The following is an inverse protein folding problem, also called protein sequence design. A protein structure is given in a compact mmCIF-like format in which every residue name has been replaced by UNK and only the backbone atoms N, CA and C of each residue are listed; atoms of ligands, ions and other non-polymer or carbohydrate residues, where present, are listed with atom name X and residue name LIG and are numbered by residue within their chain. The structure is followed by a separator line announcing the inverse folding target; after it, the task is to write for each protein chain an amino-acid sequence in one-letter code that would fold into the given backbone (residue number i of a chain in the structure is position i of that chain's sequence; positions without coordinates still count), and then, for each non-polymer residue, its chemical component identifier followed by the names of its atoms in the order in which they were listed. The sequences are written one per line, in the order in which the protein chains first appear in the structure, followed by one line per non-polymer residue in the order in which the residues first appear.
data_IF_662199184786
#
_entry.id   IF_662199184786
#
_cell.length_a   1.000
_cell.length_b   1.000
_cell.length_c   1.000
_cell.angle_alpha   90.00
_cell.angle_beta   90.00
_cell.angle_gamma   90.00
#
_symmetry.space_group_name_H-M   'P 1'
#
loop_
_entity.id
_entity.type
_entity.pdbx_description
1 polymer ?
#
# COMPACT_ATOMS: atom_id res chain seq x y z
N UNK A 1 -13.80 33.91 17.88
CA UNK A 1 -13.07 32.20 17.90
C UNK A 1 -12.54 32.19 16.97
N UNK A 2 -11.48 32.32 17.30
CA UNK A 2 -10.24 31.65 16.51
C UNK A 2 -10.43 30.23 15.92
N UNK A 3 -10.62 29.86 14.33
CA UNK A 3 -10.91 28.76 13.69
C UNK A 3 -9.64 27.93 14.01
N UNK A 4 -9.39 27.01 14.30
CA UNK A 4 -8.27 26.33 13.71
C UNK A 4 -7.57 26.25 12.82
N UNK A 5 -5.86 26.43 12.60
CA UNK A 5 -5.17 26.84 11.12
C UNK A 5 -5.54 25.48 10.54
N UNK A 6 -5.59 26.05 9.45
CA UNK A 6 -6.36 24.95 8.26
C UNK A 6 -4.59 23.99 8.14
N UNK A 7 -5.18 23.05 8.06
CA UNK A 7 -3.80 22.29 7.89
C UNK A 7 -3.30 22.20 6.34
N UNK A 8 -2.16 22.02 5.94
CA UNK A 8 -1.80 21.99 4.84
C UNK A 8 -1.03 20.80 4.45
N UNK A 9 -1.19 20.46 3.18
CA UNK A 9 -0.26 18.98 2.56
C UNK A 9 0.70 19.76 1.19
N UNK A 10 1.56 19.63 1.56
CA UNK A 10 2.12 19.93 0.21
C UNK A 10 2.65 18.76 -1.03
N UNK A 11 2.72 18.41 -2.03
CA UNK A 11 2.83 17.38 -2.93
C UNK A 11 4.03 18.06 -3.88
N UNK A 12 5.39 17.59 -4.23
CA UNK A 12 6.26 17.61 -4.82
C UNK A 12 6.31 16.72 -5.97
N UNK A 13 6.81 17.24 -7.01
CA UNK A 13 6.76 16.49 -8.00
C UNK A 13 6.08 15.73 -9.23
N UNK A 14 5.85 15.01 -9.98
CA UNK A 14 4.49 14.34 -10.88
C UNK A 14 3.85 13.50 -10.33
N UNK A 15 2.76 13.86 -10.21
CA UNK A 15 1.65 13.83 -9.61
C UNK A 15 0.41 12.89 -10.00
N UNK A 16 0.89 13.36 -11.89
CA UNK A 16 -0.02 12.99 -13.24
C UNK A 16 0.30 11.46 -13.80
N UNK A 17 1.22 10.74 -12.72
CA UNK A 17 1.32 9.81 -13.31
C UNK A 17 0.51 8.31 -12.80
N UNK A 18 -0.02 6.85 -13.60
CA UNK A 18 -0.71 6.36 -13.22
C UNK A 18 -0.49 5.89 -11.25
N UNK A 19 0.64 5.52 -11.64
CA UNK A 19 1.12 5.43 -9.72
C UNK A 19 0.68 6.65 -9.51
N UNK A 20 1.52 7.57 -9.24
CA UNK A 20 0.51 8.81 -8.06
C UNK A 20 -0.53 9.34 -8.01
N UNK A 21 -1.19 8.89 -9.25
CA UNK A 21 -2.73 9.50 -9.29
C UNK A 21 -3.49 8.76 -7.86
N UNK A 22 -3.38 6.81 -7.61
CA UNK A 22 -3.56 6.74 -6.53
C UNK A 22 -3.30 7.12 -5.12
N UNK A 23 -1.93 7.80 -5.45
CA UNK A 23 -1.47 8.30 -3.85
C UNK A 23 -2.05 9.44 -3.66
N UNK A 24 -2.80 10.77 -4.53
CA UNK A 24 -3.39 11.70 -4.56
C UNK A 24 -4.85 11.66 -4.45
N UNK A 25 -5.08 10.58 -4.75
CA UNK A 25 -6.63 9.55 -3.98
C UNK A 25 -6.69 9.61 -2.65
N UNK A 26 -5.59 9.01 -1.90
CA UNK A 26 -5.55 8.48 -0.89
C UNK A 26 -5.14 10.02 -0.14
N UNK A 27 -4.36 10.98 -0.66
CA UNK A 27 -4.54 11.93 0.39
C UNK A 27 -5.78 13.03 0.62
N UNK A 28 -6.41 12.84 -0.86
CA UNK A 28 -7.71 13.47 -0.52
C UNK A 28 -8.57 13.01 0.61
N UNK A 29 -8.83 11.47 0.12
CA UNK A 29 -9.68 10.81 1.58
C UNK A 29 -8.53 10.88 2.99
N UNK A 30 -7.85 10.72 3.20
CA UNK A 30 -7.25 11.06 4.39
C UNK A 30 -7.22 11.88 4.80
N UNK A 31 -6.52 13.06 4.49
CA UNK A 31 -6.55 14.28 4.65
C UNK A 31 -7.52 15.12 4.33
N UNK A 32 -8.54 14.68 4.66
CA UNK A 32 -10.10 15.67 3.97
C UNK A 32 -10.09 16.96 5.44
N UNK A 33 -10.46 18.17 4.39
CA UNK A 33 -10.37 19.23 4.80
C UNK A 33 -9.00 19.99 5.04
N UNK A 34 -7.89 19.17 4.58
CA UNK A 34 -6.42 20.59 4.79
C UNK A 34 -6.57 20.42 3.45
N UNK A 35 -6.02 21.90 3.19
CA UNK A 35 -5.31 22.42 1.88
C UNK A 35 -4.37 21.71 1.15
N UNK A 36 -4.51 21.18 -0.25
CA UNK A 36 -3.84 20.66 -0.65
C UNK A 36 -2.96 21.48 -2.07
N UNK A 37 -1.57 21.96 -2.20
CA UNK A 37 -0.72 22.76 -3.04
C UNK A 37 -0.54 21.19 -3.91
N UNK A 38 0.25 21.39 -4.96
CA UNK A 38 1.01 20.65 -5.21
C UNK A 38 1.66 21.40 -6.50
N UNK A 39 3.04 21.19 -6.71
CA UNK A 39 4.24 22.13 -6.67
C UNK A 39 5.04 20.64 -7.74
N UNK A 40 5.47 20.87 -9.05
CA UNK A 40 5.98 19.86 -9.87
C UNK A 40 7.73 20.17 -10.12
N UNK A 41 8.13 20.80 -9.28
CA UNK A 41 9.65 20.75 -8.65
C UNK A 41 9.79 21.32 -7.43
N UNK A 42 11.00 21.44 -6.32
CA UNK A 42 11.02 22.09 -5.52
C UNK A 42 11.43 23.59 -5.36
N UNK A 43 11.81 24.48 -6.88
CA UNK A 43 11.81 25.70 -7.27
C UNK A 43 10.56 26.09 -7.08
N UNK A 44 9.20 25.65 -8.01
CA UNK A 44 7.79 25.96 -7.87
C UNK A 44 7.59 26.19 -6.20
N UNK A 45 7.86 25.92 -5.36
CA UNK A 45 7.81 25.77 -4.04
C UNK A 45 7.63 27.40 -3.87
N UNK A 46 6.45 28.41 -3.67
CA UNK A 46 5.84 29.75 -3.45
C UNK A 46 6.88 29.92 -2.24
N UNK A 47 7.48 31.28 -1.99
CA UNK A 47 8.01 31.64 -0.54
C UNK A 47 7.18 32.37 -0.03
N UNK A 48 5.72 32.46 0.07
CA UNK A 48 5.14 32.90 1.06
C UNK A 48 4.32 31.90 1.82
N UNK A 49 4.69 32.05 3.49
CA UNK A 49 4.54 31.55 4.59
C UNK A 49 3.18 30.17 4.48
N UNK A 50 3.27 29.55 3.65
CA UNK A 50 2.06 28.03 3.77
C UNK A 50 3.07 27.16 4.17
N UNK A 51 3.26 26.87 5.82
CA UNK A 51 3.90 25.80 6.25
C UNK A 51 3.19 24.64 6.21
N UNK A 52 3.41 23.42 5.39
CA UNK A 52 2.63 21.96 5.69
C UNK A 52 3.07 21.71 6.52
N UNK A 53 2.07 20.91 7.20
CA UNK A 53 1.86 20.00 8.53
C UNK A 53 2.67 18.70 7.52
N UNK A 54 2.24 18.40 6.14
CA UNK A 54 2.82 16.94 5.42
C UNK A 54 3.45 17.73 4.33
N UNK A 55 4.30 16.88 3.67
CA UNK A 55 5.11 17.14 2.18
C UNK A 55 5.06 15.79 1.92
N UNK A 56 4.61 15.73 0.70
CA UNK A 56 4.50 14.53 0.12
C UNK A 56 5.58 14.22 -1.02
N UNK A 57 6.43 13.71 -1.51
CA UNK A 57 7.07 13.58 -2.63
C UNK A 57 6.64 12.50 -3.34
N UNK A 58 6.57 12.82 -4.89
CA UNK A 58 6.10 12.14 -5.75
C UNK A 58 7.09 11.72 -6.85
N UNK A 59 8.07 10.44 -6.43
CA UNK A 59 9.42 9.87 -7.00
C UNK A 59 9.08 9.09 -7.89
N UNK A 60 8.87 9.09 -9.22
CA UNK A 60 8.80 8.37 -10.70
C UNK A 60 10.11 7.09 -10.78
N UNK A 61 10.83 7.73 -10.43
CA UNK A 61 12.37 7.00 -11.59
C UNK A 61 13.25 7.24 -10.77
N UNK A 62 14.17 6.55 -10.48
CA UNK A 62 15.61 6.97 -9.86
C UNK A 62 16.26 8.34 -9.73
N UNK A 63 16.94 8.58 -8.98
CA UNK A 63 17.66 10.03 -9.11
C UNK A 63 16.58 11.33 -10.15
N UNK A 64 15.57 11.21 -10.06
CA UNK A 64 14.58 12.64 -10.25
C UNK A 64 14.98 13.54 -9.19
N UNK A 65 15.18 13.17 -8.17
CA UNK A 65 15.50 13.90 -6.70
C UNK A 65 16.97 13.69 -6.51
N UNK A 66 17.82 15.14 -6.24
CA UNK A 66 18.99 15.14 -6.02
C UNK A 66 19.78 15.25 -4.37
N UNK A 67 20.62 14.58 -4.15
CA UNK A 67 21.04 14.42 -3.00
C UNK A 67 20.75 15.61 -1.85
N UNK A 68 20.48 16.46 -2.60
CA UNK A 68 20.19 17.71 -1.49
C UNK A 68 18.61 18.18 -1.28
N UNK A 69 17.94 17.64 -2.10
CA UNK A 69 16.44 17.73 -1.98
C UNK A 69 15.77 17.74 -0.75
N UNK A 70 16.01 16.47 0.12
CA UNK A 70 15.48 16.39 1.48
C UNK A 70 15.98 17.59 2.35
N UNK A 71 17.53 17.96 2.39
CA UNK A 71 17.97 18.93 3.33
C UNK A 71 17.43 20.40 2.69
N UNK A 72 17.16 20.35 1.62
CA UNK A 72 16.67 21.90 1.41
C UNK A 72 15.29 22.12 2.04
N UNK A 73 14.18 21.06 1.32
CA UNK A 73 13.26 20.71 2.21
C UNK A 73 12.80 20.71 3.93
N UNK A 74 13.84 20.48 4.24
CA UNK A 74 14.01 20.13 6.26
C UNK A 74 14.56 21.56 6.14
N UNK A 75 15.26 22.24 5.51
CA UNK A 75 15.62 24.08 5.86
C UNK A 75 14.63 25.09 5.89
N UNK A 76 13.71 24.41 5.10
CA UNK A 76 12.80 25.09 4.90
C UNK A 76 11.60 24.99 5.42
N UNK A 77 11.74 23.89 5.74
CA UNK A 77 10.12 23.32 6.56
C UNK A 77 10.47 22.52 7.40
N UNK A 78 10.92 23.07 8.53
CA UNK A 78 11.39 22.54 9.82
C UNK A 78 10.63 21.38 10.75
N UNK A 79 9.55 21.90 10.86
CA UNK A 79 8.43 21.34 11.46
C UNK A 79 7.35 20.31 10.60
N UNK A 80 7.47 20.21 9.80
CA UNK A 80 6.56 19.13 8.53
C UNK A 80 7.12 17.61 8.73
N UNK A 81 6.33 17.05 8.41
CA UNK A 81 6.36 15.57 8.21
C UNK A 81 6.73 15.28 6.62
N UNK A 82 7.16 13.61 6.84
CA UNK A 82 7.93 13.51 5.22
C UNK A 82 7.41 12.50 4.82
N UNK A 83 6.95 12.14 3.43
CA UNK A 83 6.78 11.55 2.58
C UNK A 83 7.01 11.09 1.55
N UNK A 84 8.37 10.50 1.12
CA UNK A 84 8.55 10.39 0.08
C UNK A 84 8.16 8.78 -0.74
N UNK A 85 6.96 9.17 -1.72
CA UNK A 85 6.28 8.11 -2.10
C UNK A 85 6.86 7.86 -3.50
N UNK A 86 7.45 6.41 -3.95
CA UNK A 86 8.05 5.79 -4.99
C UNK A 86 7.75 5.30 -5.88
N UNK A 87 7.78 5.16 -6.84
CA UNK A 87 6.86 4.07 -7.98
C UNK A 87 7.74 2.73 -8.12
N UNK A 88 7.41 1.79 -9.02
CA UNK A 88 7.75 0.89 -9.16
C UNK A 88 9.44 0.68 -9.39
N UNK A 89 9.78 1.68 -10.22
CA UNK A 89 11.03 1.81 -11.06
C UNK A 89 12.38 2.12 -10.04
N UNK A 90 11.56 2.37 -8.81
CA UNK A 90 12.86 3.05 -7.52
C UNK A 90 12.92 1.94 -6.34
N UNK A 91 12.38 0.73 -6.28
CA UNK A 91 12.22 -0.44 -5.34
C UNK A 91 13.66 -0.72 -5.04
N UNK A 92 14.42 -0.82 -5.63
CA UNK A 92 15.76 -0.83 -5.39
C UNK A 92 16.79 0.31 -4.81
N UNK A 93 16.05 1.46 -4.77
CA UNK A 93 16.72 2.60 -4.54
C UNK A 93 17.06 2.35 -3.40
N UNK A 94 16.04 1.68 -2.08
CA UNK A 94 16.81 1.86 -0.81
C UNK A 94 17.71 0.82 -0.07
N UNK A 95 18.35 0.06 -1.76
CA UNK A 95 18.96 -0.81 -1.02
C UNK A 95 20.67 -0.43 -1.66
N UNK A 96 20.42 0.73 -2.73
CA UNK A 96 21.48 0.83 -3.27
C UNK A 96 21.87 3.02 -3.56
N UNK A 97 20.62 3.47 -2.62
CA UNK A 97 21.10 5.02 -2.44
C UNK A 97 20.46 5.26 -1.22
N UNK A 98 20.96 6.41 -1.19
CA UNK A 98 20.46 7.10 0.62
C UNK A 98 20.18 8.61 0.89
N UNK A 99 19.39 8.66 -0.41
CA UNK A 99 19.24 9.90 -0.85
C UNK A 99 18.11 10.08 -0.05
N UNK A 100 16.94 9.59 0.42
CA UNK A 100 15.85 9.24 1.13
C UNK A 100 16.25 8.38 2.27
N UNK A 101 15.99 8.81 3.60
CA UNK A 101 16.10 8.17 4.86
C UNK A 101 14.67 7.49 4.75
N UNK A 102 15.50 5.94 5.66
CA UNK A 102 14.36 4.57 5.14
C UNK A 102 13.02 5.14 5.61
N UNK A 103 13.23 5.82 7.07
CA UNK A 103 11.77 6.42 7.59
C UNK A 103 10.75 6.99 7.15
N UNK A 104 11.02 7.84 5.38
CA UNK A 104 9.97 8.80 5.18
C UNK A 104 9.97 7.57 3.71
N UNK A 105 10.45 6.72 3.29
CA UNK A 105 10.30 6.17 2.01
C UNK A 105 9.43 4.98 2.15
N UNK A 106 8.24 5.27 1.19
CA UNK A 106 6.75 4.11 0.92
C UNK A 106 6.65 4.12 -0.45
N UNK A 107 6.30 2.83 -1.21
CA UNK A 107 6.21 2.92 -2.26
C UNK A 107 4.59 2.86 -2.26
N UNK A 108 4.47 3.60 -3.51
CA UNK A 108 2.74 4.14 -4.18
C UNK A 108 1.82 3.70 -3.40
N UNK A 109 2.14 2.55 -3.59
CA UNK A 109 0.97 1.40 -3.46
C UNK A 109 1.04 1.25 -1.54
N UNK A 110 1.72 1.74 -0.79
CA UNK A 110 1.25 1.68 0.74
C UNK A 110 1.24 2.58 0.95
N UNK A 111 0.77 3.66 0.00
CA UNK A 111 1.20 5.10 0.83
C UNK A 111 -0.14 5.50 1.68
N UNK A 112 -1.32 4.61 1.37
CA UNK A 112 -2.62 4.94 2.11
C UNK A 112 -2.46 4.65 3.47
N UNK A 113 -2.39 3.54 3.85
CA UNK A 113 -1.14 3.21 5.02
C UNK A 113 -0.56 3.65 5.91
N UNK A 114 0.68 4.50 5.29
CA UNK A 114 1.46 5.62 5.79
C UNK A 114 0.66 6.66 5.85
N UNK A 115 0.18 6.97 5.37
CA UNK A 115 -0.78 8.61 5.40
C UNK A 115 -1.97 8.22 6.37
N UNK A 116 -2.44 7.63 6.46
CA UNK A 116 -3.09 7.19 8.00
C UNK A 116 -1.94 7.77 9.36
N UNK A 117 -1.39 6.89 9.13
CA UNK A 117 -0.57 7.11 10.66
C UNK A 117 0.21 9.06 11.25
N UNK A 118 0.60 9.08 9.16
CA UNK A 118 1.32 10.51 9.71
C UNK A 118 0.09 11.69 10.04
N UNK A 119 -1.11 11.13 9.33
CA UNK A 119 -2.21 12.03 9.66
C UNK A 119 -2.86 12.30 11.29
N UNK A 120 -2.58 11.09 11.56
CA UNK A 120 -2.75 10.81 13.20
C UNK A 120 -1.63 11.71 13.75
N UNK A 121 -0.97 11.18 13.78
CA UNK A 121 0.57 12.08 14.40
C UNK A 121 -0.08 13.91 14.07
N UNK A 122 -0.01 14.15 13.32
CA UNK A 122 -0.21 15.89 12.76
C UNK A 122 -1.49 16.00 13.05
N UNK A 123 -2.67 15.47 13.77
CA UNK A 123 -3.86 15.59 14.60
C UNK A 123 -3.41 15.06 16.09
N UNK A 124 -2.37 14.76 16.70
CA UNK A 124 -1.84 14.89 17.95
C UNK A 124 -2.68 13.34 18.41
N UNK A 125 -2.99 12.14 17.60
CA UNK A 125 -3.61 11.44 17.90
C UNK A 125 -2.09 10.30 18.05
N UNK A 126 -1.48 10.41 18.14
CA UNK A 126 -0.13 9.21 18.31
C UNK A 126 1.72 10.09 18.47
N UNK A 127 2.29 9.68 18.95
CA UNK A 127 3.39 10.01 18.78
C UNK A 127 4.47 10.04 17.57
N UNK A 128 5.41 11.23 17.08
CA UNK A 128 6.28 11.12 16.09
C UNK A 128 6.99 10.38 16.26
N UNK A 129 7.77 9.48 15.92
CA UNK A 129 9.40 8.91 15.55
C UNK A 129 10.06 10.24 14.82
N UNK A 130 11.60 10.11 15.11
CA UNK A 130 12.07 11.54 14.41
C UNK A 130 12.68 10.30 12.99
N UNK A 131 13.07 11.87 12.11
CA UNK A 131 13.46 11.35 10.96
C UNK A 131 14.63 10.09 10.50
N UNK A 132 15.49 10.43 11.70
CA UNK A 132 16.19 9.23 11.89
C UNK A 132 15.91 8.25 12.53
N UNK A 133 15.07 7.93 12.43
CA UNK A 133 14.11 6.09 13.06
C UNK A 133 15.03 5.05 11.93
N UNK A 134 15.41 4.27 12.94
CA UNK A 134 15.84 2.90 12.43
C UNK A 134 15.03 2.07 11.27
N UNK A 135 15.15 1.01 10.94
CA UNK A 135 14.68 -0.17 10.07
C UNK A 135 13.26 -1.11 11.38
N UNK A 136 14.15 -1.04 12.05
CA UNK A 136 13.15 -1.93 13.46
C UNK A 136 12.51 -1.11 13.95
N UNK A 137 12.87 0.76 14.20
CA UNK A 137 11.93 1.69 15.02
C UNK A 137 10.56 1.32 13.57
N UNK A 138 11.02 1.28 12.55
CA UNK A 138 10.02 1.91 11.62
C UNK A 138 8.88 0.20 11.62
N UNK A 139 9.94 -0.93 11.84
CA UNK A 139 9.08 -1.99 11.58
C UNK A 139 8.09 -1.88 12.95
N UNK A 140 8.39 -1.77 13.66
CA UNK A 140 7.86 -2.25 15.01
C UNK A 140 6.43 -1.17 15.11
N UNK A 141 6.30 0.31 14.18
CA UNK A 141 5.43 1.06 13.94
C UNK A 141 4.31 0.34 13.15
N UNK A 142 4.82 0.11 11.87
CA UNK A 142 3.98 -0.69 10.46
C UNK A 142 3.52 -2.30 10.96
N UNK A 143 4.37 -2.76 12.07
CA UNK A 143 3.94 -3.65 12.87
C UNK A 143 2.77 -4.13 13.84
N UNK A 144 2.73 -2.24 14.66
CA UNK A 144 2.10 -2.53 15.66
C UNK A 144 0.37 -2.49 15.63
N UNK A 145 0.15 -2.60 14.47
CA UNK A 145 -1.43 -2.99 14.07
C UNK A 145 -1.91 -5.02 14.61
N UNK A 146 -2.16 -5.02 15.32
CA UNK A 146 -2.88 -6.19 16.26
C UNK A 146 -2.28 -7.19 15.67
N UNK A 147 -2.75 -8.42 16.88
CA UNK A 147 -2.88 -10.30 16.02
C UNK A 147 -3.70 -10.37 14.48
N UNK A 148 -3.14 -10.42 13.65
CA UNK A 148 -3.80 -10.34 12.39
C UNK A 148 -4.67 -11.96 12.22
N UNK A 149 -6.13 -11.71 12.28
CA UNK A 149 -6.42 -12.65 12.82
C UNK A 149 -7.77 -12.43 11.79
N UNK A 150 -8.37 -13.37 11.31
CA UNK A 150 -9.41 -13.67 10.50
C UNK A 150 -10.78 -12.93 11.24
N UNK A 151 -11.24 -11.98 11.08
CA UNK A 151 -12.51 -11.40 11.79
C UNK A 151 -13.89 -12.37 11.13
N UNK A 152 -14.27 -13.35 11.85
CA UNK A 152 -15.03 -13.90 10.51
C UNK A 152 -16.31 -14.53 11.41
N UNK A 153 -17.42 -14.01 11.45
CA UNK A 153 -18.56 -14.40 12.29
C UNK A 153 -18.84 -15.56 11.86
N UNK A 154 -18.46 -16.34 10.82
CA UNK A 154 -18.99 -17.60 10.11
C UNK A 154 -17.87 -18.81 10.67
N UNK A 155 -16.98 -18.56 11.12
CA UNK A 155 -15.46 -19.40 11.39
C UNK A 155 -14.45 -19.56 10.59
N UNK A 156 -12.99 -20.11 10.87
CA UNK A 156 -11.93 -19.72 10.63
C UNK A 156 -12.33 -20.14 8.76
N UNK A 157 -12.27 -18.84 7.47
CA UNK A 157 -12.32 -19.03 6.39
C UNK A 157 -11.08 -20.03 5.67
N UNK A 158 -11.79 -20.99 4.58
CA UNK A 158 -11.28 -21.74 3.92
C UNK A 158 -10.65 -20.96 2.69
N UNK A 159 -9.12 -21.06 2.61
CA UNK A 159 -8.70 -20.56 1.92
C UNK A 159 -7.40 -21.38 0.73
N UNK A 160 -8.17 -21.49 -0.90
CA UNK A 160 -7.00 -22.54 -1.71
C UNK A 160 -6.14 -21.29 -2.05
N UNK A 161 -4.50 -21.72 -2.32
CA UNK A 161 -3.61 -21.48 -2.62
C UNK A 161 -2.74 -21.77 -3.57
N UNK A 162 -3.29 -21.20 -5.00
CA UNK A 162 -2.33 -21.72 -5.97
C UNK A 162 -0.71 -21.00 -6.73
N UNK A 163 0.10 -22.06 -6.83
CA UNK A 163 0.99 -21.13 -7.20
C UNK A 163 2.12 -21.94 -7.44
N UNK A 164 3.21 -21.69 -8.78
CA UNK A 164 3.79 -22.61 -9.21
C UNK A 164 4.89 -22.47 -8.21
N UNK A 165 5.27 -21.93 -7.52
CA UNK A 165 6.35 -22.33 -6.37
C UNK A 165 6.12 -22.18 -5.52
N UNK A 166 6.71 -23.94 -5.27
CA UNK A 166 6.04 -24.74 -3.94
C UNK A 166 6.65 -24.08 -1.87
N UNK A 167 7.75 -23.37 -2.45
CA UNK A 167 8.18 -23.22 -1.29
C UNK A 167 7.88 -21.28 -0.89
N UNK A 168 7.35 -20.82 -2.12
CA UNK A 168 6.08 -20.01 -2.03
C UNK A 168 4.81 -20.01 -1.42
N UNK A 169 4.21 -20.61 -2.09
CA UNK A 169 3.05 -21.73 -1.59
C UNK A 169 2.70 -22.11 -0.57
N UNK A 170 3.97 -22.91 0.07
CA UNK A 170 4.05 -23.29 1.84
C UNK A 170 4.25 -22.48 2.56
N UNK A 171 5.02 -21.13 2.14
CA UNK A 171 5.11 -20.51 3.37
C UNK A 171 3.40 -19.16 3.31
N UNK A 172 2.91 -19.09 2.56
CA UNK A 172 1.61 -18.67 1.88
C UNK A 172 0.95 -19.09 3.13
N UNK A 173 0.77 -20.82 2.70
CA UNK A 173 -0.27 -21.38 3.43
C UNK A 173 0.21 -21.30 4.91
N UNK A 174 1.46 -21.31 5.52
CA UNK A 174 1.82 -21.35 6.96
C UNK A 174 1.30 -20.37 7.51
N UNK A 175 1.12 -18.89 6.83
CA UNK A 175 0.81 -17.53 7.33
C UNK A 175 -0.99 -17.87 7.12
N UNK A 176 -1.53 -17.73 6.62
CA UNK A 176 -3.31 -18.04 6.40
C UNK A 176 -3.39 -18.45 7.54
N UNK A 177 -2.88 -20.00 8.32
CA UNK A 177 -2.88 -20.90 9.25
C UNK A 177 -2.50 -19.67 10.31
N UNK A 178 -1.50 -18.58 10.56
CA UNK A 178 -1.08 -18.00 11.57
C UNK A 178 -1.91 -17.19 11.20
N UNK A 179 -3.06 -16.34 10.97
CA UNK A 179 -4.27 -15.75 11.27
C UNK A 179 -4.92 -16.39 11.06
N UNK A 180 -5.45 -17.96 11.93
CA UNK A 180 -6.69 -18.51 12.10
C UNK A 180 -6.98 -18.82 10.65
N UNK A 181 -6.84 -18.84 9.60
CA UNK A 181 -7.49 -19.56 8.28
C UNK A 181 -7.20 -20.79 7.87
N UNK A 182 -7.90 -21.39 7.69
CA UNK A 182 -7.77 -22.66 6.94
C UNK A 182 -7.33 -22.77 5.62
N UNK A 183 -6.63 -24.30 4.93
CA UNK A 183 -6.19 -24.22 3.73
C UNK A 183 -7.30 -25.35 2.70
N UNK A 184 -7.68 -25.00 1.98
CA UNK A 184 -8.44 -26.05 0.81
C UNK A 184 -7.59 -27.23 0.50
N UNK A 185 -7.81 -28.28 1.06
CA UNK A 185 -7.10 -29.61 0.52
C UNK A 185 -8.02 -29.95 -0.96
N UNK A 186 -6.63 -30.32 -1.65
CA UNK A 186 -7.57 -30.40 -3.03
C UNK A 186 -8.47 -31.46 -3.34
N UNK A 187 -8.25 -32.63 -2.15
CA UNK A 187 -8.93 -33.53 -2.26
C UNK A 187 -10.50 -33.43 -1.42
N UNK A 188 -10.79 -32.21 -0.73
CA UNK A 188 -12.28 -32.58 -0.55
C UNK A 188 -13.18 -31.11 -0.99
N UNK A 189 -13.87 -31.74 -1.57
CA UNK A 189 -15.05 -30.88 -2.33
C UNK A 189 -15.36 -29.47 -1.66
N UNK A 190 -14.73 -29.44 -0.52
CA UNK A 190 -15.42 -28.33 0.13
C UNK A 190 -15.57 -26.66 -0.75
N UNK A 191 -16.47 -26.26 -0.19
CA UNK A 191 -16.24 -24.83 -1.15
C UNK A 191 -15.29 -23.78 -0.48
N UNK A 192 -14.90 -23.53 -1.26
CA UNK A 192 -13.56 -22.20 -0.66
C UNK A 192 -14.51 -20.67 -0.58
N UNK A 193 -13.67 -20.17 0.50
CA UNK A 193 -13.91 -18.93 0.95
C UNK A 193 -13.41 -17.74 0.07
N UNK A 194 -12.00 -18.11 -0.23
CA UNK A 194 -10.84 -17.48 -1.28
C UNK A 194 -10.33 -18.54 -1.96
N UNK A 195 -9.88 -17.30 -2.88
CA UNK A 195 -8.58 -18.00 -3.82
C UNK A 195 -7.52 -17.40 -4.00
N UNK A 196 -6.07 -17.97 -3.61
CA UNK A 196 -5.01 -16.50 -3.86
C UNK A 196 -4.20 -17.56 -5.19
N UNK A 197 -3.91 -16.91 -6.22
CA UNK A 197 -3.35 -17.14 -7.06
C UNK A 197 -1.56 -16.81 -6.90
N UNK A 198 -0.98 -17.29 -7.30
CA UNK A 198 0.47 -16.64 -7.90
C UNK A 198 0.32 -16.03 -9.49
N UNK A 199 0.75 -15.27 -9.83
CA UNK A 199 0.50 -14.68 -10.84
C UNK A 199 1.33 -14.26 -11.76
N UNK A 200 2.77 -15.17 -11.39
CA UNK A 200 3.72 -14.95 -11.81
C UNK A 200 3.99 -16.35 -12.63
N UNK A 201 4.80 -16.60 -13.89
CA UNK A 201 4.83 -15.52 -14.70
C UNK A 201 2.97 -14.93 -15.66
N UNK A 202 2.94 -13.70 -15.70
CA UNK A 202 1.75 -13.30 -15.79
C UNK A 202 1.16 -13.67 -17.60
N UNK A 203 2.05 -14.39 -18.22
CA UNK A 203 1.80 -14.56 -19.56
C UNK A 203 1.08 -15.66 -20.02
N UNK A 204 1.10 -16.90 -18.59
CA UNK A 204 0.96 -18.08 -18.38
C UNK A 204 -0.49 -17.99 -17.86
N UNK A 205 -0.94 -17.73 -16.67
CA UNK A 205 -1.37 -17.35 -16.13
C UNK A 205 -2.89 -16.92 -16.65
N UNK A 206 -2.64 -15.56 -17.61
CA UNK A 206 -3.79 -14.94 -18.25
C UNK A 206 -4.44 -15.95 -18.88
N UNK A 207 -4.37 -16.70 -19.11
CA UNK A 207 -5.13 -17.64 -20.29
C UNK A 207 -6.08 -18.61 -19.24
N UNK A 208 -5.16 -18.77 -18.36
CA UNK A 208 -6.26 -19.56 -17.19
C UNK A 208 -6.91 -19.02 -16.72
N UNK A 209 -7.04 -17.60 -16.49
CA UNK A 209 -8.32 -16.95 -15.68
C UNK A 209 -9.14 -17.16 -16.57
N UNK A 210 -9.33 -16.35 -17.76
CA UNK A 210 -9.95 -16.24 -19.27
C UNK A 210 -11.09 -17.64 -19.26
N UNK A 211 -10.66 -18.34 -18.87
CA UNK A 211 -11.29 -19.75 -19.23
C UNK A 211 -11.69 -20.31 -17.92
N UNK A 212 -11.34 -19.73 -16.49
CA UNK A 212 -11.81 -19.96 -15.10
C UNK A 212 -13.25 -19.43 -15.01
N UNK A 213 -14.06 -20.14 -14.86
CA UNK A 213 -15.25 -19.87 -13.60
C UNK A 213 -15.23 -19.37 -12.34
N UNK A 214 -15.61 -18.00 -11.58
CA UNK A 214 -15.61 -17.49 -10.53
C UNK A 214 -16.33 -18.53 -9.62
N UNK A 215 -15.84 -19.12 -8.81
CA UNK A 215 -16.38 -19.63 -7.50
C UNK A 215 -16.72 -19.39 -6.36
N UNK A 216 -15.48 -18.29 -6.51
CA UNK A 216 -15.09 -18.13 -5.13
C UNK A 216 -14.33 -16.01 -5.58
N UNK A 217 -14.30 -14.89 -4.51
CA UNK A 217 -13.39 -13.92 -4.17
C UNK A 217 -11.80 -14.85 -4.83
N UNK A 218 -11.26 -13.78 -5.49
CA UNK A 218 -9.85 -14.01 -6.23
C UNK A 218 -8.84 -12.73 -5.63
N UNK A 219 -7.58 -13.57 -4.66
CA UNK A 219 -6.22 -12.22 -4.54
C UNK A 219 -4.84 -12.86 -5.40
N UNK A 220 -4.58 -12.15 -5.94
CA UNK A 220 -3.41 -12.45 -7.20
C UNK A 220 -2.41 -11.70 -5.98
N UNK A 221 -1.01 -12.79 -6.11
CA UNK A 221 -0.14 -11.93 -5.82
C UNK A 221 1.04 -11.94 -6.89
N UNK A 222 1.91 -11.12 -7.04
CA UNK A 222 3.14 -11.47 -8.01
C UNK A 222 4.12 -9.91 -7.94
N UNK A 223 5.13 -10.24 -8.25
CA UNK A 223 6.52 -9.90 -8.17
C UNK A 223 6.73 -8.25 -8.26
N UNK A 224 6.29 -7.80 -9.34
CA UNK A 224 6.53 -6.72 -9.97
C UNK A 224 5.06 -6.47 -10.88
N UNK A 225 4.24 -5.76 -9.25
CA UNK A 225 2.64 -5.46 -9.63
C UNK A 225 2.62 -4.34 -10.43
N UNK A 226 3.33 -4.19 -11.40
CA UNK A 226 2.76 -2.75 -12.70
C UNK A 226 1.12 -2.11 -12.88
N UNK A 227 1.03 -1.18 -13.06
CA UNK A 227 -0.35 -0.79 -13.01
C UNK A 227 -1.27 -1.02 -13.58
N UNK A 228 -0.63 -1.42 -14.96
CA UNK A 228 -1.02 -1.90 -16.25
C UNK A 228 -1.40 -3.42 -16.28
N UNK A 229 -0.49 -4.35 -15.56
CA UNK A 229 -0.79 -5.98 -14.96
C UNK A 229 -1.76 -5.64 -13.97
N UNK A 230 -2.24 -4.91 -13.15
CA UNK A 230 -3.14 -5.14 -12.15
C UNK A 230 -4.06 -4.39 -12.77
N UNK A 231 -4.28 -3.27 -13.68
CA UNK A 231 -5.65 -3.27 -14.38
C UNK A 231 -6.51 -4.52 -14.95
N UNK A 232 -5.36 -5.14 -15.88
CA UNK A 232 -5.69 -6.24 -16.61
C UNK A 232 -6.16 -7.50 -15.65
N UNK A 233 -5.40 -7.48 -14.49
CA UNK A 233 -5.89 -8.74 -13.59
C UNK A 233 -7.53 -8.87 -12.94
N UNK A 234 -7.79 -7.21 -12.73
CA UNK A 234 -8.75 -6.69 -12.17
C UNK A 234 -9.96 -7.05 -13.64
N UNK A 235 -9.29 -6.32 -14.90
CA UNK A 235 -10.59 -7.55 -15.48
C UNK A 235 -11.26 -8.43 -15.89
N UNK A 236 -10.34 -9.74 -15.59
CA UNK A 236 -10.47 -10.89 -15.64
C UNK A 236 -10.89 -11.44 -14.00
N UNK A 237 -11.64 -10.78 -13.41
CA UNK A 237 -12.47 -10.68 -12.03
C UNK A 237 -11.43 -11.12 -10.65
N UNK A 238 -10.22 -10.42 -10.60
CA UNK A 238 -9.26 -10.30 -9.55
C UNK A 238 -9.53 -9.00 -8.89
N UNK A 239 -9.80 -9.55 -6.90
CA UNK A 239 -10.47 -8.35 -6.23
C UNK A 239 -8.92 -7.59 -5.87
N UNK A 240 -8.02 -7.93 -5.91
CA UNK A 240 -6.80 -7.58 -5.52
C UNK A 240 -5.43 -7.83 -5.69
N UNK A 241 -4.53 -7.46 -6.41
CA UNK A 241 -3.21 -7.88 -6.05
C UNK A 241 -2.11 -7.27 -5.20
N UNK A 242 -1.47 -7.94 -4.91
CA UNK A 242 -0.44 -7.70 -3.71
C UNK A 242 1.08 -8.28 -4.23
N UNK A 243 1.85 -7.31 -4.20
CA UNK A 243 3.01 -7.32 -4.62
C UNK A 243 3.76 -8.44 -3.37
N UNK A 244 4.89 -9.61 -4.19
CA UNK A 244 4.80 -10.62 -3.07
C UNK A 244 6.40 -10.22 -1.83
N UNK A 245 6.82 -8.87 -2.44
CA UNK A 245 7.54 -8.19 -1.52
C UNK A 245 6.68 -7.23 -0.56
N UNK A 246 5.43 -7.00 -0.86
CA UNK A 246 4.74 -6.11 0.27
C UNK A 246 4.67 -6.65 1.56
N UNK A 247 4.29 -5.86 2.87
CA UNK A 247 4.46 -6.62 3.91
C UNK A 247 3.34 -6.92 3.90
N UNK A 248 3.73 -8.15 4.98
CA UNK A 248 2.45 -9.28 5.72
C UNK A 248 1.13 -8.35 6.27
N UNK A 249 1.22 -6.88 6.17
CA UNK A 249 0.12 -6.73 6.65
C UNK A 249 -0.98 -6.35 5.70
N UNK A 250 -0.22 -5.90 4.53
CA UNK A 250 -0.96 -5.38 3.50
C UNK A 250 -1.66 -6.81 2.63
N UNK A 251 -0.80 -7.83 3.04
CA UNK A 251 -1.36 -8.94 2.06
C UNK A 251 -2.78 -9.62 3.07
N UNK A 252 -2.80 -9.52 4.30
CA UNK A 252 -3.62 -10.09 5.19
C UNK A 252 -4.79 -8.78 5.44
N UNK A 253 -4.71 -7.50 5.03
CA UNK A 253 -6.15 -6.74 4.84
C UNK A 253 -6.69 -6.94 3.71
N UNK A 254 -5.82 -7.02 2.19
CA UNK A 254 -6.60 -7.62 1.00
C UNK A 254 -7.58 -9.01 1.01
N UNK A 255 -6.53 -10.12 1.56
CA UNK A 255 -7.45 -10.90 1.95
C UNK A 255 -8.81 -10.94 2.95
N UNK A 256 -8.75 -10.27 4.17
CA UNK A 256 -9.56 -9.92 4.60
C UNK A 256 -10.73 -8.78 4.50
N UNK A 257 -10.75 -8.26 3.33
CA UNK A 257 -11.61 -7.41 2.73
C UNK A 257 -12.13 -8.19 1.46
N UNK A 258 -11.48 -9.19 1.18
CA UNK A 258 -12.04 -9.89 0.42
C UNK A 258 -13.20 -10.97 0.98
N UNK A 259 -13.39 -11.65 2.10
CA UNK A 259 -13.89 -12.15 2.40
C UNK A 259 -14.45 -11.18 3.07
N UNK A 260 -14.82 -10.46 3.40
CA UNK A 260 -15.81 -9.37 4.06
C UNK A 260 -17.18 -9.25 2.61
N UNK A 261 -16.83 -9.37 1.66
CA UNK A 261 -17.64 -8.42 0.59
C UNK A 261 -18.50 -10.39 -0.02
N UNK A 262 -17.82 -11.04 0.09
CA UNK A 262 -18.90 -12.30 0.37
C UNK A 262 -19.81 -12.87 1.12
N UNK A 263 -19.65 -12.21 2.73
CA UNK A 263 -20.45 -12.30 4.00
C UNK A 263 -21.51 -11.11 3.52
N UNK A 264 -21.60 -9.83 2.54
CA UNK A 264 -22.97 -9.14 2.04
C UNK A 264 -23.66 -10.17 0.94
N UNK A 265 -24.69 -10.59 1.65
CA UNK A 265 -25.69 -10.89 0.08
C UNK A 265 -26.18 -9.69 -0.69
N UNK A 266 -25.63 -10.53 -2.19
CA UNK A 266 -26.30 -9.58 -3.03
C UNK A 266 -27.72 -9.32 -2.98
N UNK A 267 -28.10 -7.95 -2.50
CA UNK A 267 -30.25 -8.05 -2.90
C UNK A 267 -29.94 -8.27 -3.91
N UNK A 268 -30.81 -9.48 -4.21
CA UNK A 268 -31.65 -9.52 -5.07
C UNK A 268 -32.25 -8.36 -5.83
N UNK A 269 -31.59 -7.32 -6.72
CA UNK A 269 -32.28 -6.59 -7.32
C UNK A 269 -33.62 -6.85 -8.51
#
# INVERSE_FOLDING_TARGET
MNTPPQKCVLIVGNDQTCEMRSVLESVREICRGAQIVSCASLEAIPDEEAFPDLILICQNWPDEFGPRTLSDLVSRFPISRFVCCYGVWCEADGRTRTIWPLGIRVPARCVSTRLKLEWEIIRGGRAAFPLTAGRDEIFQLEATDGSLRFDTEGGAPLIQVESGDRTYRKMLEERIVSWEGRIANTMNDEAIDLLMIDLDPWEMIVNQLETRTLVAPIVGVMGLAHPETITAAKLLGIEAVICKVAPEQELFQALNRSLQVKAIPQAEC
#
